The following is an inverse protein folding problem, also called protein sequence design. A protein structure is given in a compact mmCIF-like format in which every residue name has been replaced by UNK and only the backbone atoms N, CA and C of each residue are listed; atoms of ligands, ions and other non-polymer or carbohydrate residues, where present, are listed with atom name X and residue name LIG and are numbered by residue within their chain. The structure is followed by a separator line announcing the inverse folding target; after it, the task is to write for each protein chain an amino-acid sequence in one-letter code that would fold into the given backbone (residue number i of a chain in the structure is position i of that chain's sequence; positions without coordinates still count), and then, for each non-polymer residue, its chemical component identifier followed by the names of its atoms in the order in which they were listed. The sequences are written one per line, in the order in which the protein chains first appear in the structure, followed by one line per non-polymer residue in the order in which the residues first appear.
data_IF_963825229883
#
_entry.id   IF_963825229883
#
_cell.length_a   1.000
_cell.length_b   1.000
_cell.length_c   1.000
_cell.angle_alpha   90.00
_cell.angle_beta   90.00
_cell.angle_gamma   90.00
#
_symmetry.space_group_name_H-M   'P 1'
#
loop_
_entity.id
_entity.type
_entity.pdbx_description
1 polymer ?
#
# COMPACT_ATOMS: atom_id res chain seq x y z
N UNK A 1 -13.04 11.17 21.93
CA UNK A 1 -12.63 11.95 20.51
C UNK A 1 -11.63 11.12 20.52
N UNK A 2 -10.54 11.74 21.52
CA UNK A 2 -9.12 10.89 21.30
C UNK A 2 -9.07 9.16 21.34
N UNK A 3 -9.74 8.51 21.67
CA UNK A 3 -9.62 7.16 21.57
C UNK A 3 -10.08 6.68 20.53
N UNK A 4 -11.05 7.59 19.57
CA UNK A 4 -11.87 6.85 18.12
C UNK A 4 -10.44 7.74 17.33
N UNK A 5 -10.08 8.61 17.29
CA UNK A 5 -8.33 8.97 16.46
C UNK A 5 -7.26 8.50 16.66
N UNK A 6 -7.30 7.85 17.85
CA UNK A 6 -5.65 6.47 18.19
C UNK A 6 -6.19 5.36 17.24
N UNK A 7 -7.63 4.72 17.32
CA UNK A 7 -7.91 3.64 16.68
C UNK A 7 -7.75 3.62 15.48
N UNK A 8 -8.58 5.07 14.58
CA UNK A 8 -8.64 5.24 13.42
C UNK A 8 -6.72 5.18 12.44
N UNK A 9 -6.18 6.00 13.06
CA UNK A 9 -4.42 5.77 12.89
C UNK A 9 -3.99 4.89 13.05
N UNK A 10 -4.40 3.74 13.95
CA UNK A 10 -3.56 2.58 14.38
C UNK A 10 -4.63 1.78 13.53
N UNK A 11 -5.78 1.75 12.84
CA UNK A 11 -5.49 0.73 11.99
C UNK A 11 -5.58 1.15 10.48
N UNK A 12 -5.66 2.47 9.93
CA UNK A 12 -4.44 3.43 9.28
C UNK A 12 -3.34 2.80 8.79
N UNK A 13 -2.63 2.82 9.81
CA UNK A 13 -1.26 2.35 10.16
C UNK A 13 -0.93 0.94 9.83
N UNK A 14 -1.87 -0.16 10.48
CA UNK A 14 -1.96 -1.34 10.13
C UNK A 14 -2.26 -1.53 8.84
N UNK A 15 -3.14 -1.51 8.37
CA UNK A 15 -3.69 -1.36 6.57
C UNK A 15 -2.55 -1.04 5.95
N UNK A 16 -1.78 0.13 5.97
CA UNK A 16 -1.12 0.98 5.03
C UNK A 16 0.34 0.24 5.47
N UNK A 17 0.61 -0.71 6.70
CA UNK A 17 1.92 -1.53 6.62
C UNK A 17 1.94 -3.08 5.97
N UNK A 18 0.37 -3.85 6.20
CA UNK A 18 -0.13 -4.83 5.21
C UNK A 18 0.45 -4.82 3.84
N UNK A 19 0.01 -3.88 3.27
CA UNK A 19 0.38 -3.00 1.70
C UNK A 19 1.20 -2.85 1.55
N UNK A 20 2.19 -1.99 2.45
CA UNK A 20 4.09 -1.97 2.22
C UNK A 20 4.33 -3.24 2.07
N UNK A 21 3.80 -4.42 3.20
CA UNK A 21 4.76 -5.37 3.31
C UNK A 21 4.56 -6.05 2.08
N UNK A 22 3.10 -6.26 1.33
CA UNK A 22 2.95 -7.11 0.23
C UNK A 22 3.45 -6.67 -1.01
N UNK A 23 3.84 -5.31 -1.19
CA UNK A 23 4.40 -5.02 -2.18
C UNK A 23 6.05 -4.68 -2.18
N UNK A 24 6.67 -4.85 -1.06
CA UNK A 24 7.79 -5.52 -0.96
C UNK A 24 8.33 -6.89 -0.41
N UNK A 25 7.45 -7.58 -0.80
CA UNK A 25 7.16 -8.97 -0.86
C UNK A 25 8.02 -9.60 -2.31
N UNK A 26 6.97 -8.52 -3.11
CA UNK A 26 7.76 -8.89 -4.63
C UNK A 26 8.79 -8.24 -4.89
N UNK A 27 9.06 -7.35 -4.57
CA UNK A 27 10.42 -6.49 -5.17
C UNK A 27 11.41 -7.34 -4.10
N UNK A 28 11.37 -7.79 -3.02
CA UNK A 28 12.20 -8.83 -2.07
C UNK A 28 12.59 -9.76 -2.02
N UNK A 29 11.60 -10.11 -2.90
CA UNK A 29 11.45 -12.43 -2.30
C UNK A 29 10.92 -13.02 -3.86
N UNK A 30 9.90 -12.27 -4.08
CA UNK A 30 9.00 -13.18 -4.94
C UNK A 30 9.40 -13.00 -6.73
N UNK A 31 9.75 -11.92 -7.24
CA UNK A 31 10.20 -11.69 -8.44
C UNK A 31 11.86 -12.26 -8.42
N UNK A 32 12.29 -12.01 -7.46
CA UNK A 32 13.98 -12.71 -7.37
C UNK A 32 13.97 -13.73 -7.47
N UNK A 33 12.89 -14.52 -6.98
CA UNK A 33 12.17 -16.29 -7.14
C UNK A 33 12.27 -16.39 -8.24
N UNK A 34 11.22 -15.65 -9.11
CA UNK A 34 10.55 -15.87 -10.28
C UNK A 34 11.19 -15.46 -11.69
N UNK A 35 12.80 -14.87 -11.12
CA UNK A 35 13.61 -14.45 -12.15
C UNK A 35 14.55 -15.71 -12.24
N UNK A 36 14.28 -16.97 -11.55
CA UNK A 36 15.61 -18.18 -11.45
C UNK A 36 14.20 -19.17 -12.28
N UNK A 37 12.96 -19.26 -12.77
CA UNK A 37 12.41 -20.18 -13.34
C UNK A 37 12.07 -19.36 -14.85
N UNK A 38 11.95 -20.68 -15.41
CA UNK A 38 11.53 -20.94 -17.24
C UNK A 38 10.54 -19.76 -17.54
N UNK A 39 10.37 -19.57 -18.47
CA UNK A 39 9.67 -17.99 -19.20
C UNK A 39 7.93 -18.76 -18.54
N UNK A 40 7.60 -20.28 -19.38
CA UNK A 40 6.34 -20.72 -19.07
C UNK A 40 6.36 -20.50 -17.56
N UNK A 41 6.80 -20.80 -16.70
CA UNK A 41 6.67 -20.93 -15.35
C UNK A 41 6.18 -20.04 -14.79
N UNK A 42 7.23 -19.07 -14.92
CA UNK A 42 6.74 -17.59 -14.85
C UNK A 42 5.75 -17.00 -15.22
N UNK A 43 5.21 -17.26 -16.57
CA UNK A 43 4.02 -16.94 -17.12
C UNK A 43 2.48 -17.64 -16.07
N UNK A 44 2.76 -18.68 -15.81
CA UNK A 44 1.52 -19.30 -15.28
C UNK A 44 1.65 -19.05 -13.89
N UNK A 45 2.79 -18.89 -13.30
CA UNK A 45 2.76 -18.63 -11.55
C UNK A 45 2.07 -17.07 -11.86
N UNK A 46 2.63 -16.12 -12.30
CA UNK A 46 2.47 -14.78 -12.44
C UNK A 46 0.76 -14.57 -13.05
N UNK A 47 0.00 -15.52 -13.67
CA UNK A 47 -1.39 -15.48 -14.11
C UNK A 47 -2.23 -16.24 -13.10
N UNK A 48 -1.95 -16.89 -12.44
CA UNK A 48 -2.95 -17.65 -11.46
C UNK A 48 -2.31 -16.58 -9.84
N UNK A 49 -1.29 -16.27 -9.78
CA UNK A 49 -1.39 -15.43 -8.52
C UNK A 49 -2.02 -13.74 -9.05
N UNK A 50 -2.19 -13.52 -10.01
CA UNK A 50 -2.56 -12.23 -10.65
C UNK A 50 -4.43 -12.47 -10.56
N UNK A 51 -4.85 -13.98 -11.05
CA UNK A 51 -6.29 -14.16 -10.77
C UNK A 51 -6.72 -14.68 -9.38
N UNK A 52 -5.95 -14.67 -8.28
CA UNK A 52 -6.38 -15.04 -6.76
C UNK A 52 -6.45 -14.07 -5.97
N UNK A 53 -5.23 -13.22 -6.37
CA UNK A 53 -5.12 -11.60 -5.64
C UNK A 53 -5.94 -10.82 -5.36
N UNK A 54 -7.28 -11.51 -6.29
CA UNK A 54 -8.80 -10.26 -5.76
C UNK A 54 -9.95 -11.17 -4.81
N UNK A 55 -9.01 -11.40 -3.72
CA UNK A 55 -10.00 -11.98 -2.58
C UNK A 55 -9.86 -10.83 -1.75
N UNK A 56 -11.24 -11.25 -1.04
CA UNK A 56 -11.68 -10.26 0.24
C UNK A 56 -10.53 -9.78 1.19
N UNK A 57 -9.55 -10.54 1.53
CA UNK A 57 -7.94 -9.56 2.04
C UNK A 57 -7.43 -9.10 1.87
N UNK A 58 -7.17 -9.19 0.49
CA UNK A 58 -6.21 -8.07 -0.52
C UNK A 58 -7.50 -6.97 -0.60
N UNK A 59 -8.27 -6.86 -0.90
CA UNK A 59 -9.48 -6.06 -0.98
C UNK A 59 -9.58 -5.49 0.48
N UNK A 60 -9.93 -5.56 1.42
CA UNK A 60 -10.31 -5.33 2.72
C UNK A 60 -8.68 -4.31 3.47
N UNK A 61 -7.58 -5.09 3.01
CA UNK A 61 -6.23 -4.06 2.93
C UNK A 61 -6.21 -3.30 1.79
N UNK A 62 -6.22 -3.37 0.54
CA UNK A 62 -6.16 -2.20 -0.17
C UNK A 62 -7.05 -1.28 0.37
N UNK A 63 -7.99 -1.59 -0.32
CA UNK A 63 -9.27 -0.62 -0.31
C UNK A 63 -9.19 0.21 1.29
N UNK A 64 -9.12 -0.54 2.33
CA UNK A 64 -9.48 -0.31 4.17
C UNK A 64 -7.87 0.96 3.89
N UNK A 65 -7.22 0.52 3.64
CA UNK A 65 -5.53 1.50 3.55
C UNK A 65 -6.22 3.02 3.23
N UNK A 66 -6.77 2.70 1.47
CA UNK A 66 -7.00 4.03 1.42
C UNK A 66 -8.15 4.97 1.50
N UNK A 67 -9.44 4.08 2.13
CA UNK A 67 -10.70 4.85 3.27
C UNK A 67 -10.22 5.20 4.68
N UNK A 68 -9.11 4.69 5.25
CA UNK A 68 -8.78 4.68 6.50
C UNK A 68 -7.90 6.09 6.80
N UNK A 69 -7.08 6.07 5.52
CA UNK A 69 -5.75 7.16 5.41
C UNK A 69 -6.68 8.58 4.99
N UNK A 70 -7.87 8.66 3.86
CA UNK A 70 -8.28 9.51 3.84
C UNK A 70 -9.34 9.87 4.91
N UNK A 71 -10.11 9.26 5.86
CA UNK A 71 -10.97 9.50 6.60
C UNK A 71 -9.89 9.76 7.66
N UNK A 72 -8.37 9.44 8.18
CA UNK A 72 -7.64 10.26 9.24
C UNK A 72 -7.52 11.71 8.83
N UNK A 73 -7.07 12.00 7.33
CA UNK A 73 -7.36 13.26 7.11
C UNK A 73 -8.20 14.36 7.18
N UNK A 74 -9.58 13.99 6.79
CA UNK A 74 -11.00 14.31 7.09
C UNK A 74 -11.02 14.68 8.61
N UNK A 75 -11.10 14.12 9.65
CA UNK A 75 -11.03 13.96 10.85
C UNK A 75 -10.02 14.70 11.89
N UNK A 76 -8.98 14.82 10.75
CA UNK A 76 -7.76 15.81 11.45
C UNK A 76 -8.46 17.09 11.00
N UNK A 77 -8.84 17.39 10.01
CA UNK A 77 -9.06 19.07 9.86
C UNK A 77 -9.70 20.00 10.19
N UNK A 78 -10.12 19.70 11.59
CA UNK A 78 -10.66 20.56 12.81
C UNK A 78 -9.34 20.66 13.52
N UNK A 79 -8.58 21.94 13.24
CA UNK A 79 -7.68 22.38 13.97
C UNK A 79 -7.19 22.34 15.36
N UNK A 80 -7.56 21.22 16.15
CA UNK A 80 -6.56 20.75 17.66
C UNK A 80 -5.77 19.62 17.75
N UNK A 81 -4.97 19.49 16.42
CA UNK A 81 -3.97 18.66 16.69
C UNK A 81 -2.82 19.28 15.48
N UNK A 82 -2.53 20.63 14.94
CA UNK A 82 -1.71 20.90 14.25
C UNK A 82 -0.92 19.74 13.27
N UNK A 83 0.04 19.57 14.39
CA UNK A 83 1.21 18.51 14.07
C UNK A 83 1.24 17.09 13.93
N UNK A 84 -0.19 16.64 13.44
CA UNK A 84 -0.36 15.53 13.43
C UNK A 84 -1.29 15.48 11.67
N UNK A 85 -1.26 16.94 11.24
CA UNK A 85 -2.30 16.44 10.13
C UNK A 85 -1.24 16.45 8.71
N UNK A 86 -0.10 17.22 8.78
CA UNK A 86 0.71 16.90 7.72
C UNK A 86 1.00 15.65 7.47
N UNK A 87 1.56 14.65 8.91
CA UNK A 87 1.76 13.54 8.47
C UNK A 87 0.94 12.50 7.55
N UNK A 88 -0.58 12.44 8.36
CA UNK A 88 -1.39 12.30 7.85
C UNK A 88 -2.01 12.32 6.55
N UNK A 89 -1.84 13.15 5.80
CA UNK A 89 -2.02 14.48 4.48
C UNK A 89 -1.02 13.63 3.77
N UNK A 90 0.25 13.36 4.00
CA UNK A 90 1.39 12.99 3.26
C UNK A 90 1.36 11.30 3.05
N UNK A 91 0.77 10.62 4.36
CA UNK A 91 0.30 9.52 3.86
C UNK A 91 -0.66 8.78 3.23
N UNK A 92 -1.77 10.12 3.07
CA UNK A 92 -2.88 9.32 2.11
C UNK A 92 -2.34 9.46 1.07
N UNK A 93 -1.98 11.05 0.12
CA UNK A 93 -1.28 10.99 -0.41
C UNK A 93 -0.37 10.27 -1.49
N UNK A 94 0.75 9.64 -0.27
CA UNK A 94 1.49 8.53 -0.96
C UNK A 94 1.11 7.37 -0.99
N UNK A 95 0.13 6.91 0.20
CA UNK A 95 -0.80 5.52 -0.39
C UNK A 95 -2.08 5.86 -1.61
N UNK A 96 -2.41 6.87 -2.13
CA UNK A 96 -3.41 7.30 -3.56
C UNK A 96 -2.42 7.29 -4.64
N UNK A 97 -1.10 7.78 -4.38
CA UNK A 97 0.09 7.36 -5.79
C UNK A 97 0.07 5.98 -5.51
N UNK A 98 0.35 5.55 -4.88
CA UNK A 98 0.34 3.41 -5.00
C UNK A 98 -0.60 3.04 -5.44
N UNK A 99 -2.20 3.97 -5.00
CA UNK A 99 -3.03 2.99 -5.59
C UNK A 99 -3.34 3.34 -7.51
N UNK A 100 -2.98 4.77 -7.62
CA UNK A 100 -2.99 5.11 -8.70
C UNK A 100 -2.15 4.41 -9.89
N UNK A 101 -1.23 3.80 -9.32
CA UNK A 101 0.00 3.01 -10.07
C UNK A 101 -0.73 1.56 -10.01
N UNK A 102 -1.28 1.30 -8.70
CA UNK A 102 -2.17 -0.04 -9.28
C UNK A 102 -2.68 -0.35 -10.28
N UNK A 103 -4.01 0.80 -10.16
CA UNK A 103 -5.11 0.41 -11.38
C UNK A 103 -4.58 1.24 -12.03
N UNK A 104 -3.82 1.80 -12.47
CA UNK A 104 -3.45 2.80 -13.78
C UNK A 104 -2.75 2.15 -14.86
N UNK A 105 -1.67 0.87 -13.94
CA UNK A 105 -0.31 0.46 -14.64
C UNK A 105 -0.34 -0.76 -14.05
N UNK A 106 -0.33 -1.29 -12.90
CA UNK A 106 -0.38 -2.85 -12.58
C UNK A 106 -1.45 -3.69 -12.75
N UNK A 107 -2.61 -3.31 -12.76
CA UNK A 107 -3.90 -4.24 -13.26
C UNK A 107 -4.08 -4.23 -14.96
N UNK A 108 -3.55 -3.08 -15.68
CA UNK A 108 -3.49 -3.19 -16.96
C UNK A 108 -2.19 -4.30 -17.47
N UNK A 109 -0.91 -3.91 -16.93
CA UNK A 109 -0.52 -4.96 -17.00
C UNK A 109 -0.08 -6.60 -16.82
N UNK A 110 -1.51 -6.52 -15.75
CA UNK A 110 -1.63 -8.27 -15.39
C UNK A 110 -2.71 -8.77 -16.11
N UNK A 111 -3.61 -7.93 -16.79
CA UNK A 111 -4.50 -8.24 -17.74
C UNK A 111 -4.31 -8.17 -19.18
N UNK A 112 -2.84 -8.30 -19.68
CA UNK A 112 -2.59 -8.39 -20.65
C UNK A 112 -1.43 -9.08 -20.82
N UNK A 113 -1.21 -9.81 -19.45
CA UNK A 113 -0.53 -10.63 -19.22
C UNK A 113 -1.26 -12.02 -19.07
N UNK A 114 -2.61 -12.40 -18.96
CA UNK A 114 -3.57 -13.03 -19.22
C UNK A 114 -4.25 -13.07 -20.55
N UNK A 115 -4.19 -11.83 -20.99
CA UNK A 115 -4.81 -11.85 -22.62
C UNK A 115 -3.60 -12.70 -23.31
N UNK A 116 -2.65 -13.33 -23.00
CA UNK A 116 -1.70 -13.89 -23.60
C UNK A 116 -1.96 -15.41 -23.94
N UNK A 117 -3.23 -15.93 -23.00
CA UNK A 117 -3.81 -17.34 -23.14
C UNK A 117 -3.32 -18.35 -22.17
N UNK A 118 -3.34 -19.84 -22.57
CA UNK A 118 -2.88 -20.25 -21.75
C UNK A 118 -1.05 -20.86 -21.95
N UNK A 119 -0.85 -20.61 -20.54
CA UNK A 119 0.73 -20.73 -20.71
C UNK A 119 1.41 -22.20 -21.38
N UNK A 120 0.76 -23.11 -22.00
CA UNK A 120 1.47 -24.46 -22.40
C UNK A 120 1.28 -23.85 -24.31
N UNK A 121 0.21 -23.04 -24.25
CA UNK A 121 -0.27 -22.73 -26.04
C UNK A 121 0.64 -21.35 -26.53
N UNK A 122 1.32 -20.81 -25.40
CA UNK A 122 2.24 -19.82 -26.18
C UNK A 122 3.40 -20.23 -26.91
N UNK A 123 3.40 -19.83 -28.25
CA UNK A 123 4.30 -20.07 -29.04
C UNK A 123 5.79 -19.63 -28.39
N UNK A 124 5.50 -18.14 -28.19
CA UNK A 124 7.16 -17.19 -27.35
C UNK A 124 7.16 -17.01 -26.32
N UNK A 125 7.35 -17.97 -25.45
CA UNK A 125 7.08 -17.27 -23.69
C UNK A 125 8.11 -16.10 -23.65
N UNK A 126 9.26 -16.72 -24.22
CA UNK A 126 10.35 -15.07 -23.89
C UNK A 126 9.79 -13.98 -24.25
N UNK A 127 9.48 -13.71 -25.86
CA UNK A 127 8.65 -12.56 -25.56
C UNK A 127 7.38 -11.77 -24.72
N UNK A 128 6.58 -12.88 -24.26
CA UNK A 128 5.83 -12.66 -23.77
C UNK A 128 6.34 -11.95 -21.98
N UNK A 129 7.36 -12.87 -21.64
CA UNK A 129 7.99 -12.41 -20.34
C UNK A 129 8.55 -10.81 -20.49
N UNK A 130 9.01 -11.18 -21.59
CA UNK A 130 10.25 -9.78 -21.37
C UNK A 130 9.00 -8.54 -21.98
N UNK A 131 7.80 -8.35 -22.41
CA UNK A 131 7.12 -7.30 -22.21
C UNK A 131 6.00 -6.75 -20.99
N UNK A 132 6.46 -7.79 -19.91
CA UNK A 132 5.83 -7.37 -18.87
C UNK A 132 6.61 -7.42 -17.76
N UNK A 133 7.34 -8.61 -17.66
CA UNK A 133 8.04 -8.53 -15.97
C UNK A 133 9.13 -7.27 -16.16
N UNK A 134 10.03 -6.62 -16.61
CA UNK A 134 10.91 -5.25 -16.50
C UNK A 134 9.74 -4.43 -16.27
N UNK A 135 8.79 -4.18 -16.87
CA UNK A 135 7.70 -2.77 -16.33
C UNK A 135 7.23 -3.29 -15.45
N UNK A 136 6.31 -4.04 -15.43
CA UNK A 136 6.20 -4.61 -13.60
C UNK A 136 6.96 -4.55 -12.34
N UNK A 137 7.92 -5.11 -12.83
CA UNK A 137 9.23 -4.93 -11.67
C UNK A 137 9.33 -3.43 -11.13
N UNK A 138 9.81 -2.53 -12.01
CA UNK A 138 9.90 -0.85 -11.72
C UNK A 138 8.26 -0.21 -11.30
N UNK A 139 7.15 -0.29 -11.88
CA UNK A 139 6.06 -0.29 -11.16
C UNK A 139 5.75 -0.32 -9.86
N UNK A 140 6.11 -1.61 -9.54
CA UNK A 140 5.93 -2.53 -8.05
C UNK A 140 7.22 -2.11 -7.07
N UNK A 141 8.04 -1.46 -7.74
CA UNK A 141 9.26 -1.01 -7.13
C UNK A 141 8.47 0.78 -6.57
N UNK A 142 8.23 1.18 -7.04
CA UNK A 142 7.40 2.42 -7.21
C UNK A 142 6.55 2.46 -6.18
N UNK A 143 5.40 1.46 -6.13
CA UNK A 143 4.51 0.96 -5.44
C UNK A 143 4.60 0.81 -3.72
N UNK A 144 5.60 0.09 -3.92
CA UNK A 144 6.82 -0.63 -2.55
C UNK A 144 7.43 1.00 -1.47
N UNK A 145 8.25 1.64 -2.55
CA UNK A 145 8.23 2.74 -2.17
C UNK A 145 7.35 3.93 -1.20
N UNK A 146 6.50 4.13 -2.26
CA UNK A 146 5.55 4.80 -1.64
C UNK A 146 4.55 4.50 -0.87
N UNK A 147 4.28 2.43 -0.77
CA UNK A 147 3.50 2.44 0.38
C UNK A 147 3.99 2.36 2.13
N UNK A 148 5.29 1.91 1.47
CA UNK A 148 6.43 2.09 2.70
C UNK A 148 6.47 3.98 3.29
N UNK A 149 6.70 4.46 2.46
CA UNK A 149 6.80 5.94 2.77
C UNK A 149 5.25 6.24 3.72
N UNK A 150 4.24 6.10 2.84
CA UNK A 150 2.54 6.30 3.87
C UNK A 150 2.30 5.42 4.91
N UNK A 151 2.80 4.26 5.47
CA UNK A 151 3.39 3.94 6.06
C UNK A 151 3.87 4.21 7.11
N UNK A 152 5.11 4.78 7.20
CA UNK A 152 6.23 5.80 7.85
C UNK A 152 5.46 6.84 8.47
N UNK A 153 5.09 7.51 7.63
CA UNK A 153 3.99 8.65 8.10
C UNK A 153 2.75 8.60 8.91
N UNK A 154 2.17 7.16 8.49
CA UNK A 154 0.84 6.81 9.63
C UNK A 154 1.67 6.52 10.85
N UNK A 155 2.48 5.81 10.85
CA UNK A 155 3.47 5.59 12.24
C UNK A 155 3.43 7.27 13.08
N UNK A 156 4.18 7.88 12.17
CA UNK A 156 4.67 9.21 12.50
C UNK A 156 3.56 9.79 13.14
N UNK A 157 2.17 9.98 12.38
CA UNK A 157 0.96 10.52 12.82
C UNK A 157 0.62 10.12 14.08
N UNK A 158 0.53 8.44 13.94
CA UNK A 158 0.31 7.70 16.06
C UNK A 158 1.16 8.46 16.97
N UNK A 159 1.93 7.91 16.61
CA UNK A 159 3.34 8.62 17.95
C UNK A 159 3.00 10.18 18.22
N UNK A 160 2.94 11.21 17.37
CA UNK A 160 2.41 12.84 17.61
C UNK A 160 1.33 12.53 18.08
N UNK A 161 0.13 12.28 17.65
CA UNK A 161 -1.17 12.35 17.92
C UNK A 161 -0.99 11.75 19.48
N UNK A 162 -0.02 10.43 19.98
CA UNK A 162 -0.02 9.79 21.40
C UNK A 162 0.39 10.71 22.08
N UNK A 163 1.06 11.23 22.09
CA UNK A 163 2.02 12.25 22.58
C UNK A 163 1.32 13.56 23.12
N UNK A 164 0.92 14.18 21.81
CA UNK A 164 0.14 14.99 22.25
C UNK A 164 -1.49 15.34 23.29
N UNK A 165 -1.65 14.23 23.43
CA UNK A 165 -2.81 13.48 24.23
C UNK A 165 -2.39 13.06 25.37
N UNK A 166 -0.94 12.88 25.51
CA UNK A 166 -0.66 12.43 27.16
C UNK A 166 0.18 13.71 27.61
N UNK A 167 -0.01 15.05 27.26
CA UNK A 167 0.48 15.95 28.24
C UNK A 167 -0.68 16.81 28.23
N UNK A 168 -1.22 16.43 29.37
CA UNK A 168 -2.23 17.46 30.15
C UNK A 168 -2.00 18.57 30.25
N UNK A 169 -2.58 20.15 29.98
CA UNK A 169 -2.06 21.43 29.94
C UNK A 169 -1.81 21.65 31.31
N UNK A 170 -0.85 22.07 31.59
CA UNK A 170 0.04 22.37 32.76
C UNK A 170 -0.38 23.61 32.89
N UNK A 171 -1.63 24.36 32.79
CA UNK A 171 -2.50 26.21 33.07
C UNK A 171 -3.57 25.47 33.45
N UNK A 172 -3.80 24.03 34.04
CA UNK A 172 -5.40 24.02 34.98
C UNK A 172 -4.65 23.97 36.10
N UNK A 173 -3.96 23.56 36.84
CA UNK A 173 -3.29 23.34 38.21
C UNK A 173 -2.82 24.80 39.02
N UNK A 174 -2.77 25.70 38.00
CA UNK A 174 -2.11 26.89 39.43
C UNK A 174 -3.35 28.05 39.28
N UNK A 175 -4.73 27.49 39.84
CA UNK A 175 -5.81 28.37 39.25
C UNK A 175 -6.68 27.73 41.24
N UNK A 176 -6.27 26.72 41.66
CA UNK A 176 -6.59 26.18 42.79
C UNK A 176 -5.84 27.04 44.49
#
# INVERSE_FOLDING_TARGET
MVLTRTWLLGTATVTTGLMAGFFYTYSCSVMLGLDLVGDRAFIDTMQSINATVRNPWFGISFFGALLLTAASVLVLLHRSVRSVFPWAVAGFVLYLIAFGITMGISVPLNEELAAAGDPDAVTDPAAVRAAYEGDWNTWNLNRTLAAIAAFACMIRALIVHSRASATPDAHRDAAV
#
